data_IF_993483777849
#
_entry.id   IF_993483777849
#
_cell.length_a   1.000
_cell.length_b   1.000
_cell.length_c   1.000
_cell.angle_alpha   90.00
_cell.angle_beta   90.00
_cell.angle_gamma   90.00
#
_symmetry.space_group_name_H-M   'P 1'
#
loop_
_entity.id
_entity.type
_entity.pdbx_description
1 polymer ?
#
# COMPACT_ATOMS: atom_id res chain seq x y z
N UNK A 1 14.69 -12.42 -11.09
CA UNK A 1 13.70 -12.12 -10.70
C UNK A 1 12.46 -12.29 -10.86
N UNK A 2 11.38 -12.71 -10.41
CA UNK A 2 9.65 -13.21 -11.03
C UNK A 2 8.51 -12.12 -10.56
N UNK A 3 7.52 -11.63 -10.85
CA UNK A 3 6.94 -10.67 -10.34
C UNK A 3 5.66 -11.27 -10.79
N UNK A 4 4.63 -12.07 -10.38
CA UNK A 4 3.12 -12.46 -10.77
C UNK A 4 2.33 -11.62 -9.74
N UNK A 5 1.00 -11.08 -10.58
CA UNK A 5 -0.23 -11.17 -10.41
C UNK A 5 -0.81 -11.85 -10.54
N UNK A 6 -1.75 -12.74 -10.08
CA UNK A 6 -2.80 -13.63 -10.20
C UNK A 6 -3.86 -13.11 -11.21
N UNK A 7 -4.40 -14.68 -11.89
CA UNK A 7 -5.79 -13.89 -12.99
C UNK A 7 -5.33 -13.19 -14.23
N UNK A 8 -4.01 -13.81 -14.94
CA UNK A 8 -3.54 -13.16 -16.02
C UNK A 8 -4.29 -12.90 -17.03
N UNK A 9 -5.78 -13.19 -17.23
CA UNK A 9 -6.78 -12.63 -18.09
C UNK A 9 -7.54 -11.86 -17.88
N UNK A 10 -7.25 -11.27 -16.89
CA UNK A 10 -7.96 -9.46 -16.03
C UNK A 10 -6.58 -8.99 -16.33
N UNK A 11 -6.77 -8.45 -17.41
CA UNK A 11 -5.86 -7.07 -17.77
C UNK A 11 -5.53 -6.31 -15.62
N UNK A 12 -4.01 -6.05 -16.21
CA UNK A 12 -3.92 -5.35 -14.45
C UNK A 12 -2.67 -4.27 -15.21
N UNK A 13 -3.67 -2.76 -14.83
CA UNK A 13 -2.67 -1.87 -15.39
C UNK A 13 -2.84 -0.56 -14.40
N UNK A 14 -1.55 0.35 -14.25
CA UNK A 14 -1.75 1.12 -13.57
C UNK A 14 -0.62 1.62 -12.72
N UNK A 15 -0.07 2.82 -12.14
CA UNK A 15 1.27 2.98 -11.12
C UNK A 15 0.91 2.73 -10.02
N UNK A 16 -0.69 2.66 -9.48
CA UNK A 16 -0.46 2.61 -8.06
C UNK A 16 -0.37 1.40 -7.02
N UNK A 17 0.37 0.26 -7.94
CA UNK A 17 0.56 -1.01 -7.40
C UNK A 17 2.57 -0.41 -7.14
N UNK A 18 2.78 0.59 -7.62
CA UNK A 18 4.38 0.76 -7.43
C UNK A 18 4.98 0.77 -5.98
N UNK A 19 4.11 0.93 -4.96
CA UNK A 19 4.50 0.44 -3.39
C UNK A 19 4.68 -0.96 -2.97
N UNK A 20 3.69 -1.47 -3.79
CA UNK A 20 3.16 -3.21 -3.77
C UNK A 20 4.53 -3.78 -4.08
N UNK A 21 4.82 -3.19 -5.32
CA UNK A 21 6.07 -4.25 -5.84
C UNK A 21 7.14 -3.61 -5.07
N UNK A 22 7.48 -2.81 -4.55
CA UNK A 22 8.63 -2.48 -4.19
C UNK A 22 8.62 -3.06 -2.90
N UNK A 23 7.39 -3.15 -2.33
CA UNK A 23 7.82 -3.98 -0.62
C UNK A 23 7.77 -5.71 -1.16
N UNK A 24 7.16 -6.13 -2.30
CA UNK A 24 7.43 -7.39 -2.10
C UNK A 24 8.61 -7.82 -2.58
N UNK A 25 9.29 -7.26 -3.78
CA UNK A 25 10.58 -7.27 -3.93
C UNK A 25 11.92 -7.11 -2.74
N UNK A 26 11.63 -6.06 -2.05
CA UNK A 26 12.36 -5.75 -0.98
C UNK A 26 12.13 -7.00 0.31
N UNK A 27 10.73 -7.44 0.64
CA UNK A 27 10.59 -8.85 1.41
C UNK A 27 11.76 -9.83 0.86
N UNK A 28 11.41 -10.30 -0.56
CA UNK A 28 12.58 -11.22 -1.03
C UNK A 28 14.27 -10.73 -0.83
N UNK A 29 14.46 -9.76 -0.86
CA UNK A 29 15.73 -9.50 -0.58
C UNK A 29 16.09 -9.22 0.56
N UNK A 30 15.61 -8.72 1.46
CA UNK A 30 15.53 -9.19 3.19
C UNK A 30 15.61 -10.56 3.76
N UNK A 31 15.05 -11.26 2.92
CA UNK A 31 14.62 -12.86 3.65
C UNK A 31 13.58 -12.27 4.53
N UNK A 32 12.52 -11.70 4.73
CA UNK A 32 11.92 -11.22 5.57
C UNK A 32 10.29 -11.06 4.91
N UNK A 33 9.54 -11.43 5.68
CA UNK A 33 7.78 -11.75 5.47
C UNK A 33 7.33 -10.03 5.83
N UNK A 34 6.77 -9.22 4.66
CA UNK A 34 6.11 -8.18 4.76
C UNK A 34 5.21 -8.26 6.14
N UNK A 35 4.62 -7.38 6.44
CA UNK A 35 3.33 -7.28 7.15
C UNK A 35 2.45 -8.06 6.59
N UNK A 36 1.41 -9.36 6.60
CA UNK A 36 0.24 -9.88 6.21
C UNK A 36 -0.77 -9.52 6.20
N UNK A 37 -1.59 -8.57 7.53
CA UNK A 37 -2.77 -8.02 7.23
C UNK A 37 -2.84 -6.41 6.55
N UNK A 38 -1.96 -6.23 5.68
CA UNK A 38 -1.73 -5.19 5.20
C UNK A 38 -2.52 -5.04 4.10
N UNK A 39 -3.05 -3.61 3.78
CA UNK A 39 -2.97 -3.22 2.25
C UNK A 39 -2.25 -1.93 1.77
N UNK A 40 -1.99 -2.00 0.74
CA UNK A 40 -0.93 -0.63 0.29
C UNK A 40 -1.21 -0.26 -0.96
N UNK A 41 -1.47 1.29 -1.32
CA UNK A 41 -1.20 1.39 -2.86
C UNK A 41 -0.76 2.91 -2.76
N UNK A 42 -0.19 3.25 -3.97
CA UNK A 42 0.87 4.26 -4.21
C UNK A 42 1.56 4.13 -5.35
N UNK A 43 1.93 5.03 -6.47
CA UNK A 43 2.97 4.91 -7.43
C UNK A 43 3.88 5.58 -6.41
N UNK A 44 5.31 4.69 -7.07
CA UNK A 44 6.77 5.17 -5.98
C UNK A 44 7.39 5.85 -7.28
N UNK A 45 8.35 6.91 -7.14
CA UNK A 45 9.32 7.50 -7.78
C UNK A 45 10.72 6.80 -7.88
N UNK A 46 11.28 7.03 -8.28
CA UNK A 46 12.64 6.89 -8.54
C UNK A 46 13.27 7.24 -7.18
N UNK A 47 12.82 8.30 -6.92
CA UNK A 47 13.81 9.16 -5.73
C UNK A 47 12.85 8.45 -4.01
N UNK A 48 11.69 7.72 -4.46
CA UNK A 48 11.00 7.03 -3.13
C UNK A 48 10.05 8.03 -2.79
N UNK A 49 9.49 8.83 -3.51
CA UNK A 49 8.53 9.59 -3.46
C UNK A 49 7.11 8.71 -3.42
N UNK A 50 6.03 8.89 -2.68
CA UNK A 50 4.96 7.94 -2.84
C UNK A 50 4.06 9.16 -2.83
N UNK A 51 3.45 8.68 -4.44
CA UNK A 51 2.40 9.81 -5.13
C UNK A 51 1.14 9.42 -4.94
N UNK A 52 0.18 10.32 -5.40
CA UNK A 52 -1.23 10.03 -5.16
C UNK A 52 -1.58 9.23 -6.46
N UNK A 53 -3.14 8.50 -5.79
CA UNK A 53 -3.62 7.65 -6.94
C UNK A 53 -5.35 7.73 -6.83
N UNK A 54 -5.64 7.26 -8.04
CA UNK A 54 -7.12 7.49 -7.58
C UNK A 54 -7.95 6.22 -6.97
N UNK A 55 -9.43 6.00 -7.17
CA UNK A 55 -10.24 5.27 -6.61
C UNK A 55 -9.94 4.57 -4.91
N UNK A 56 -9.88 5.93 -3.93
CA UNK A 56 -9.61 5.88 -2.57
C UNK A 56 -10.45 5.02 -1.86
N UNK A 57 -11.85 5.17 -2.63
CA UNK A 57 -13.21 4.36 -1.38
C UNK A 57 -13.07 3.33 -2.51
N UNK A 58 -12.70 3.04 -3.29
CA UNK A 58 -13.17 1.57 -3.86
C UNK A 58 -11.66 0.76 -3.13
N UNK A 59 -11.16 1.07 -3.26
CA UNK A 59 -9.41 0.30 -2.71
C UNK A 59 -10.28 0.26 -1.01
N UNK A 60 -10.24 0.94 -0.34
CA UNK A 60 -10.74 1.21 1.35
C UNK A 60 -11.69 -0.06 1.45
N UNK A 61 -12.95 0.00 0.41
CA UNK A 61 -14.38 -1.44 0.40
C UNK A 61 -13.17 -2.89 0.09
N UNK A 62 -12.27 -2.27 -0.59
CA UNK A 62 -11.29 -3.86 -1.25
C UNK A 62 -11.01 -4.35 -0.01
N UNK A 63 -9.83 -3.22 0.56
CA UNK A 63 -9.23 -3.82 1.96
C UNK A 63 -10.39 -4.22 3.09
N UNK A 64 -10.88 -3.63 3.27
CA UNK A 64 -11.98 -4.42 4.51
C UNK A 64 -12.02 -5.76 4.04
N UNK A 65 -13.34 -6.06 2.44
CA UNK A 65 -13.56 -7.10 2.24
C UNK A 65 -12.55 -8.25 2.52
N UNK A 66 -11.30 -7.64 1.93
CA UNK A 66 -9.95 -8.92 2.46
C UNK A 66 -9.76 -8.98 3.44
N UNK A 67 -10.46 -8.35 4.66
CA UNK A 67 -9.98 -8.69 5.94
C UNK A 67 -8.61 -7.62 6.41
N UNK A 68 -8.16 -6.71 5.82
CA UNK A 68 -6.75 -6.06 6.14
C UNK A 68 -7.68 -5.31 6.99
N UNK A 69 -6.04 -5.12 8.25
CA UNK A 69 -6.11 -4.66 9.60
C UNK A 69 -5.93 -3.02 9.22
N UNK A 70 -4.69 -2.73 8.50
CA UNK A 70 -4.13 -1.87 8.19
C UNK A 70 -4.05 -1.64 6.58
N UNK A 71 -3.97 -0.19 6.26
CA UNK A 71 -4.11 0.87 4.72
C UNK A 71 -2.81 1.25 4.67
N UNK A 72 -1.83 1.65 3.61
CA UNK A 72 -1.07 2.63 3.53
C UNK A 72 -1.76 3.34 2.18
N UNK A 73 -2.18 4.41 2.15
CA UNK A 73 -2.02 5.68 1.46
C UNK A 73 -1.02 6.53 0.87
N UNK A 74 -0.97 6.98 0.33
CA UNK A 74 0.09 8.51 -0.31
C UNK A 74 -0.70 9.47 0.53
N UNK A 75 -0.02 10.34 1.35
CA UNK A 75 0.10 11.30 1.70
C UNK A 75 -1.10 12.59 0.96
N UNK A 76 -1.03 12.54 -0.47
CA UNK A 76 -1.33 12.97 -0.77
C UNK A 76 -2.99 12.98 -1.12
N UNK A 77 -3.15 11.49 -0.63
CA UNK A 77 -4.48 11.21 -0.56
C UNK A 77 -5.43 11.22 0.55
N UNK A 78 -5.06 11.96 1.90
CA UNK A 78 -5.22 11.67 3.04
C UNK A 78 -7.11 12.56 3.12
N UNK A 79 -7.08 13.63 2.53
CA UNK A 79 -8.35 14.69 2.25
C UNK A 79 -9.20 13.91 1.36
N UNK A 80 -9.28 12.81 0.29
CA UNK A 80 -10.30 11.70 -0.30
C UNK A 80 -10.34 10.86 1.34
N UNK A 81 -9.61 10.60 1.52
CA UNK A 81 -9.83 9.16 2.66
C UNK A 81 -10.76 10.05 3.71
N UNK A 82 -10.14 11.15 3.92
CA UNK A 82 -11.29 11.76 5.32
C UNK A 82 -12.66 12.37 5.34
N UNK A 83 -12.92 12.37 3.42
CA UNK A 83 -14.19 12.72 3.13
C UNK A 83 -14.97 11.35 2.71
N UNK A 84 -14.09 10.35 3.18
CA UNK A 84 -15.16 9.29 3.38
C UNK A 84 -16.17 9.19 4.43
N UNK A 85 -17.52 8.01 4.23
CA UNK A 85 -18.17 7.93 5.56
C UNK A 85 -17.22 6.98 6.56
N UNK A 86 -17.75 7.70 8.06
CA UNK A 86 -17.41 6.91 8.90
C UNK A 86 -17.24 5.82 9.12
N UNK A 87 -18.09 5.06 8.25
CA UNK A 87 -18.26 3.65 8.48
C UNK A 87 -17.36 2.50 7.39
N UNK A 88 -17.17 3.65 6.78
CA UNK A 88 -15.54 3.21 5.58
C UNK A 88 -14.17 2.99 6.79
N UNK A 89 -14.07 4.15 7.48
CA UNK A 89 -12.85 4.53 8.36
C UNK A 89 -12.77 3.80 9.53
N UNK A 90 -13.82 3.32 10.22
CA UNK A 90 -13.72 2.79 11.57
C UNK A 90 -12.95 1.55 11.14
N UNK A 91 -12.36 1.04 12.25
CA UNK A 91 -11.74 0.14 12.74
C UNK A 91 -10.50 -0.40 11.65
N UNK A 92 -10.06 0.27 10.80
CA UNK A 92 -8.82 0.37 10.35
C UNK A 92 -7.31 1.25 10.58
N UNK A 93 -6.18 0.76 10.99
CA UNK A 93 -5.34 1.36 11.25
C UNK A 93 -4.69 2.00 9.62
N UNK A 94 -4.70 3.27 9.51
CA UNK A 94 -4.91 4.16 8.24
C UNK A 94 -3.24 4.66 8.64
N UNK A 95 -2.68 4.54 7.35
CA UNK A 95 -0.92 5.64 7.77
C UNK A 95 -0.96 6.00 6.23
N UNK A 96 -0.47 7.30 6.23
CA UNK A 96 0.06 8.23 5.38
C UNK A 96 1.39 8.42 4.40
N UNK A 97 1.79 7.77 3.70
CA UNK A 97 3.20 7.90 3.24
C UNK A 97 3.59 8.92 2.32
N UNK A 98 4.37 9.77 2.70
CA UNK A 98 5.20 10.71 1.79
C UNK A 98 6.24 10.43 1.22
N UNK A 99 6.95 9.49 1.32
CA UNK A 99 8.31 8.75 0.98
C UNK A 99 8.15 7.37 1.16
N UNK A 100 8.47 6.25 -0.34
CA UNK A 100 8.71 4.89 0.66
C UNK A 100 9.04 4.11 2.15
N UNK A 101 10.15 5.11 2.93
CA UNK A 101 10.63 4.86 3.91
C UNK A 101 9.65 4.85 4.73
N UNK A 102 8.13 5.66 4.58
CA UNK A 102 6.85 5.60 5.49
C UNK A 102 6.44 4.13 5.11
N UNK A 103 6.14 3.53 4.19
CA UNK A 103 5.93 2.40 3.63
C UNK A 103 6.58 1.20 4.54
N UNK A 104 8.19 1.73 4.25
CA UNK A 104 8.95 0.40 4.94
C UNK A 104 8.67 0.07 6.54
N UNK A 105 8.63 1.08 7.16
CA UNK A 105 8.27 1.21 8.45
C UNK A 105 7.13 0.58 8.99
N UNK A 106 6.15 0.45 8.43
CA UNK A 106 5.02 -0.29 8.50
C UNK A 106 4.82 -1.55 7.87
N UNK A 107 5.14 -1.81 6.83
CA UNK A 107 5.46 -3.00 6.51
C UNK A 107 6.59 -4.45 6.86
N UNK A 108 7.21 -3.30 7.80
CA UNK A 108 8.78 -4.28 8.36
C UNK A 108 8.84 -4.14 9.56
N UNK A 109 8.06 -4.28 10.64
CA UNK A 109 7.82 -3.16 11.97
C UNK A 109 9.31 -3.84 13.07
N UNK A 110 10.10 -2.69 13.76
CA UNK A 110 10.71 -3.56 14.55
C UNK A 110 12.25 -3.39 13.88
N UNK A 111 12.77 -3.24 12.22
CA UNK A 111 13.28 -3.07 10.98
C UNK A 111 14.41 -1.91 11.33
N UNK A 112 15.56 -1.99 11.04
CA UNK A 112 16.52 -0.41 11.06
C UNK A 112 16.53 -0.20 9.54
N UNK A 113 16.00 0.88 8.98
CA UNK A 113 15.84 0.94 7.61
C UNK A 113 17.46 0.87 7.09
N UNK A 114 17.20 0.41 5.33
CA UNK A 114 18.21 0.12 4.78
C UNK A 114 18.80 1.44 4.21
#
# INVERSE_FOLDING_TARGET
IHVHCPEGATPKDGPSAGVTMTTSLLSLALEQPARADMAMTGEVSLNGKVLPVGGIKEKTIAARRAGCKAIVFPLANRRDFDELPEYLREGLEVHFASEYRDVFRVAFPGQVLP
#
